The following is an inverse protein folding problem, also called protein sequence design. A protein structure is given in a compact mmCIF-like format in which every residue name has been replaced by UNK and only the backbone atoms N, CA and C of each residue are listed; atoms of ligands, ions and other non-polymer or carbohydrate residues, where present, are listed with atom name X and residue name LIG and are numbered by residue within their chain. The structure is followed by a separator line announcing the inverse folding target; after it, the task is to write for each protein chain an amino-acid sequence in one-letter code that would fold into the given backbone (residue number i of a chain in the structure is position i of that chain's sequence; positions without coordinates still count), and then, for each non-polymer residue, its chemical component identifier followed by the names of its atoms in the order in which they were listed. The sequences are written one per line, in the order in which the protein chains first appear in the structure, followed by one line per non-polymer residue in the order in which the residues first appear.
data_IF_035898538697
#
_entry.id   IF_035898538697
#
_cell.length_a   1.000
_cell.length_b   1.000
_cell.length_c   1.000
_cell.angle_alpha   90.00
_cell.angle_beta   90.00
_cell.angle_gamma   90.00
#
_symmetry.space_group_name_H-M   'P 1'
#
loop_
_entity.id
_entity.type
_entity.pdbx_description
1 polymer ?
#
# COMPACT_ATOMS: atom_id res chain seq x y z
N UNK A 1 -15.82 9.25 -8.62
CA UNK A 1 -15.05 8.70 -7.71
C UNK A 1 -15.18 9.97 -6.53
N UNK A 2 -15.46 9.84 -4.96
CA UNK A 2 -15.62 10.99 -4.43
C UNK A 2 -14.19 11.13 -3.47
N UNK A 3 -12.99 10.70 -3.65
CA UNK A 3 -12.06 10.80 -2.90
C UNK A 3 -11.43 12.06 -3.75
N UNK A 4 -11.69 12.49 -5.29
CA UNK A 4 -10.95 13.36 -6.74
C UNK A 4 -9.49 12.61 -6.40
N UNK A 5 -8.86 12.05 -5.52
CA UNK A 5 -7.36 10.98 -6.09
C UNK A 5 -7.06 10.15 -7.29
N UNK A 6 -6.51 10.26 -8.40
CA UNK A 6 -6.46 9.70 -9.51
C UNK A 6 -6.31 8.17 -9.70
N UNK A 7 -5.53 8.04 -8.32
CA UNK A 7 -4.90 6.13 -8.12
C UNK A 7 -6.13 5.51 -8.27
N UNK A 8 -7.00 5.95 -7.53
CA UNK A 8 -8.39 5.44 -7.00
C UNK A 8 -8.97 5.38 -8.38
N UNK A 9 -9.01 5.66 -9.40
CA UNK A 9 -9.47 5.01 -11.03
C UNK A 9 -8.93 4.76 -11.84
N UNK A 10 -7.32 3.99 -11.19
CA UNK A 10 -6.38 3.88 -11.96
C UNK A 10 -5.52 2.21 -11.90
N UNK A 11 -5.58 2.45 -10.06
CA UNK A 11 -4.73 1.41 -9.54
C UNK A 11 -5.28 -0.38 -9.95
N UNK A 12 -6.30 -0.49 -10.47
CA UNK A 12 -6.85 -1.94 -10.43
C UNK A 12 -6.60 -2.65 -11.97
N UNK A 13 -5.71 -1.36 -12.74
CA UNK A 13 -5.35 -1.94 -14.05
C UNK A 13 -3.81 -2.27 -14.15
N UNK A 14 -3.39 -2.02 -12.82
CA UNK A 14 -2.07 -1.74 -12.62
C UNK A 14 -1.26 -3.51 -12.12
N UNK A 15 0.10 -3.76 -12.11
CA UNK A 15 1.02 -5.34 -11.96
C UNK A 15 0.02 -5.46 -10.55
N UNK A 16 -0.56 -6.38 -10.44
CA UNK A 16 -1.04 -7.03 -8.95
C UNK A 16 0.18 -8.49 -8.81
N UNK A 17 1.08 -8.35 -7.63
CA UNK A 17 2.01 -9.02 -7.59
C UNK A 17 1.69 -10.63 -6.62
N UNK A 18 0.39 -10.22 -5.76
CA UNK A 18 0.04 -11.46 -5.71
C UNK A 18 -1.45 -12.08 -6.73
N UNK A 19 -0.58 -13.56 -6.50
CA UNK A 19 -1.79 -14.73 -7.54
C UNK A 19 -3.67 -14.97 -6.70
N UNK A 20 -3.70 -14.72 -5.43
CA UNK A 20 -4.69 -14.43 -4.48
C UNK A 20 -4.71 -13.17 -3.18
N UNK A 21 -5.58 -12.97 -2.92
CA UNK A 21 -5.55 -12.04 -1.33
C UNK A 21 -5.27 -12.94 -0.65
N UNK A 22 -4.53 -12.16 0.58
CA UNK A 22 -4.32 -12.73 1.81
C UNK A 22 -4.66 -12.14 3.12
N UNK A 23 -4.48 -13.15 4.29
CA UNK A 23 -5.17 -11.95 5.34
C UNK A 23 -3.91 -11.71 6.18
N UNK A 24 -4.11 -9.95 6.26
CA UNK A 24 -3.09 -9.15 7.19
C UNK A 24 -3.76 -8.94 8.48
N UNK A 25 -2.66 -9.25 9.22
CA UNK A 25 -3.06 -8.75 10.43
C UNK A 25 -2.92 -7.33 11.01
N UNK A 26 -1.67 -6.82 10.20
CA UNK A 26 -1.26 -5.36 10.53
C UNK A 26 -2.12 -4.40 9.91
N UNK A 27 -3.33 -4.94 8.93
CA UNK A 27 -4.44 -3.89 8.64
C UNK A 27 -5.93 -4.28 8.95
N UNK A 28 -5.66 -4.82 10.15
CA UNK A 28 -7.24 -5.08 10.80
C UNK A 28 -7.92 -6.59 10.33
N UNK A 29 -6.66 -7.65 9.99
CA UNK A 29 -7.37 -9.40 9.82
C UNK A 29 -7.98 -9.36 8.35
N UNK A 30 -8.07 -8.00 7.83
CA UNK A 30 -8.29 -8.27 6.05
C UNK A 30 -7.71 -8.73 5.12
N UNK A 31 -8.45 -9.56 4.28
CA UNK A 31 -7.57 -9.68 2.97
C UNK A 31 -7.23 -8.39 2.56
N UNK A 32 -6.20 -8.81 1.62
CA UNK A 32 -5.41 -7.59 1.19
C UNK A 32 -4.72 -8.08 -0.53
N UNK A 33 -4.82 -7.58 -1.60
CA UNK A 33 -4.21 -7.42 -2.43
C UNK A 33 -3.47 -6.48 -2.66
N UNK A 34 -2.11 -6.10 -3.45
CA UNK A 34 -1.37 -5.08 -3.71
C UNK A 34 -1.21 -4.96 -4.93
N UNK A 35 -1.05 -3.73 -5.56
CA UNK A 35 -0.88 -3.37 -6.60
C UNK A 35 0.27 -2.60 -7.37
N UNK A 36 0.97 -2.26 -7.89
CA UNK A 36 2.12 -1.90 -8.39
C UNK A 36 2.47 -0.74 -9.63
N UNK A 37 2.24 0.57 -9.42
CA UNK A 37 2.27 1.40 -10.99
C UNK A 37 3.64 0.64 -11.81
N UNK A 38 3.64 1.71 -12.58
CA UNK A 38 4.77 0.74 -13.34
C UNK A 38 5.97 1.25 -13.12
N UNK A 39 6.19 2.47 -12.30
CA UNK A 39 7.59 2.55 -11.62
C UNK A 39 8.00 1.94 -10.91
N UNK A 40 7.01 1.12 -9.99
CA UNK A 40 6.96 0.10 -8.76
C UNK A 40 7.35 -1.62 -9.63
N UNK A 41 7.57 -1.45 -10.85
CA UNK A 41 7.13 -2.59 -11.31
C UNK A 41 8.36 -3.55 -10.39
N UNK A 42 9.31 -3.13 -10.18
CA UNK A 42 10.32 -3.69 -9.25
C UNK A 42 9.93 -4.33 -7.56
N UNK A 43 9.23 -3.82 -7.65
CA UNK A 43 8.07 -4.01 -6.05
C UNK A 43 7.71 -5.68 -6.35
N UNK A 44 6.96 -5.97 -7.24
CA UNK A 44 7.31 -7.57 -8.14
C UNK A 44 8.52 -8.56 -7.74
N UNK A 45 9.40 -8.27 -7.93
CA UNK A 45 10.47 -8.73 -7.56
C UNK A 45 11.63 -9.41 -6.37
N UNK A 46 10.18 -8.83 -5.29
CA UNK A 46 10.83 -9.12 -4.04
C UNK A 46 11.92 -9.13 -3.50
N UNK A 47 12.73 -8.90 -3.92
CA UNK A 47 14.78 -8.53 -3.79
C UNK A 47 14.67 -8.06 -2.47
N UNK A 48 15.56 -8.34 -1.54
CA UNK A 48 15.73 -7.91 -0.42
C UNK A 48 16.97 -6.39 -0.31
N UNK A 49 17.18 -5.85 -1.18
CA UNK A 49 17.68 -4.83 -2.03
C UNK A 49 17.04 -3.85 -3.13
N UNK A 50 15.32 -4.18 -2.97
CA UNK A 50 15.16 -2.94 -4.24
C UNK A 50 14.94 -1.83 -3.15
N UNK A 51 15.23 -0.57 -4.30
CA UNK A 51 15.04 0.61 -4.17
C UNK A 51 14.20 1.44 -5.20
N UNK A 52 12.63 1.41 -4.53
CA UNK A 52 11.78 1.90 -5.74
C UNK A 52 12.27 3.81 -6.27
N UNK A 53 12.14 3.98 -7.70
CA UNK A 53 12.23 5.58 -7.91
C UNK A 53 11.20 6.29 -7.64
N UNK A 54 11.60 7.48 -7.59
CA UNK A 54 10.31 8.77 -7.10
C UNK A 54 9.25 8.35 -8.30
N UNK A 55 7.90 7.80 -7.70
CA UNK A 55 6.70 8.01 -8.41
C UNK A 55 6.56 7.02 -8.63
N UNK A 56 6.84 5.49 -7.71
CA UNK A 56 6.40 4.74 -7.49
C UNK A 56 5.54 4.26 -6.79
N UNK A 57 4.27 3.91 -6.88
CA UNK A 57 3.04 3.80 -5.78
C UNK A 57 3.06 2.27 -5.91
N UNK A 58 2.78 2.06 -4.32
CA UNK A 58 1.97 0.45 -4.02
C UNK A 58 0.27 0.67 -3.65
N UNK A 59 -0.21 0.23 -3.71
CA UNK A 59 -1.57 0.60 -3.20
C UNK A 59 -2.00 -1.05 -2.41
N UNK A 60 -2.84 -1.13 -1.61
CA UNK A 60 -3.44 -1.98 -0.90
C UNK A 60 -4.70 -1.87 -0.95
N UNK A 61 -5.38 -2.62 -1.83
CA UNK A 61 -7.19 -2.94 -1.82
C UNK A 61 -6.90 -3.44 -0.65
N UNK A 62 -8.42 -3.55 0.37
CA UNK A 62 -9.09 -4.60 1.46
C UNK A 62 -10.39 -5.12 0.88
N UNK A 63 -10.59 -5.89 2.14
CA UNK A 63 -11.84 -6.70 2.22
C UNK A 63 -12.21 -7.84 3.18
N UNK A 64 -13.24 -7.82 3.78
CA UNK A 64 -13.69 -8.80 4.73
C UNK A 64 -14.63 -9.88 4.06
N UNK A 65 -14.38 -11.01 4.74
CA UNK A 65 -15.14 -11.91 4.07
C UNK A 65 -16.11 -11.95 5.91
N UNK A 66 -17.28 -11.89 5.81
CA UNK A 66 -18.52 -12.09 7.19
C UNK A 66 -18.26 -13.37 7.54
N UNK A 67 -19.14 -13.97 8.49
CA UNK A 67 -19.15 -15.74 8.86
C UNK A 67 -20.12 -16.11 8.23
N UNK A 68 -21.23 -15.27 7.44
CA UNK A 68 -22.26 -15.22 6.78
C UNK A 68 -21.68 -15.05 5.51
N UNK A 69 -20.39 -15.10 5.26
CA UNK A 69 -19.90 -15.33 3.65
C UNK A 69 -19.90 -13.85 2.74
N UNK A 70 -20.50 -12.76 3.44
CA UNK A 70 -20.83 -12.02 2.49
C UNK A 70 -19.71 -10.96 2.73
N UNK A 71 -18.83 -10.52 0.96
CA UNK A 71 -18.13 -9.67 0.97
C UNK A 71 -17.91 -8.10 1.31
N UNK A 72 -17.18 -7.52 2.24
CA UNK A 72 -17.52 -5.53 2.22
C UNK A 72 -16.10 -5.44 2.00
N UNK A 73 -16.11 -4.49 1.73
CA UNK A 73 -15.25 -3.22 0.79
C UNK A 73 -14.34 -3.08 2.07
N UNK A 74 -13.21 -2.99 2.43
CA UNK A 74 -12.05 -2.20 3.52
C UNK A 74 -11.35 -1.03 2.93
N UNK A 75 -11.18 -0.58 3.63
CA UNK A 75 -9.87 0.81 3.50
C UNK A 75 -9.13 0.10 2.45
N UNK A 76 -8.56 1.32 1.52
CA UNK A 76 -7.08 1.17 0.45
C UNK A 76 -6.33 2.28 1.35
N UNK A 77 -5.24 1.17 1.39
CA UNK A 77 -3.88 2.11 2.07
C UNK A 77 -3.16 2.22 0.45
N UNK A 78 -2.03 3.08 0.48
CA UNK A 78 -1.26 3.73 -0.55
C UNK A 78 0.05 4.42 0.20
N UNK A 79 1.04 3.49 -0.64
CA UNK A 79 2.18 4.57 -0.08
C UNK A 79 2.93 5.09 -1.75
N UNK A 80 3.72 5.83 -1.47
CA UNK A 80 4.25 6.93 -2.82
C UNK A 80 5.73 7.19 -2.49
N UNK A 81 6.50 6.74 -3.63
CA UNK A 81 7.68 7.51 -3.36
C UNK A 81 8.16 8.62 -3.87
N UNK A 82 8.08 9.81 -2.31
CA UNK A 82 8.40 11.07 -3.13
C UNK A 82 9.88 11.51 -3.28
N UNK A 83 9.90 12.80 -3.84
CA UNK A 83 11.36 13.35 -4.02
C UNK A 83 12.67 13.32 -2.66
N UNK A 84 13.62 13.28 -2.95
CA UNK A 84 14.14 13.45 -1.51
C UNK A 84 13.91 14.90 -0.57
N UNK A 85 13.70 14.26 0.78
CA UNK A 85 13.60 15.63 1.61
C UNK A 85 12.25 16.17 1.85
N UNK A 86 11.41 15.12 1.46
CA UNK A 86 9.97 15.24 1.33
C UNK A 86 9.57 14.63 2.40
N UNK A 87 9.81 13.98 3.64
CA UNK A 87 9.31 13.71 4.92
C UNK A 87 10.82 13.20 5.93
N UNK A 88 11.41 13.23 6.56
CA UNK A 88 11.97 12.65 7.13
C UNK A 88 11.91 11.32 7.63
N UNK A 89 10.71 11.61 8.41
CA UNK A 89 9.97 10.60 9.33
C UNK A 89 9.41 9.33 8.77
N UNK A 90 9.18 9.54 7.78
CA UNK A 90 9.02 7.95 6.62
C UNK A 90 10.24 7.81 5.52
N UNK A 91 11.04 8.16 5.46
CA UNK A 91 12.49 8.12 4.46
C UNK A 91 11.37 8.29 3.14
N UNK A 92 10.91 9.63 3.02
CA UNK A 92 10.61 10.24 1.81
C UNK A 92 9.26 9.28 1.23
N UNK A 93 8.28 8.73 1.93
CA UNK A 93 7.11 7.55 1.08
C UNK A 93 6.14 8.33 2.06
N UNK A 94 5.12 8.95 1.11
CA UNK A 94 4.00 9.17 1.46
C UNK A 94 2.71 7.91 1.72
N UNK A 95 2.00 8.19 2.79
CA UNK A 95 0.99 7.09 3.14
C UNK A 95 -0.09 7.83 2.77
N UNK A 96 -1.17 7.36 3.07
CA UNK A 96 -2.33 7.67 2.39
C UNK A 96 -3.57 6.40 2.27
N UNK A 97 -4.57 6.59 3.69
CA UNK A 97 -5.94 5.58 3.59
C UNK A 97 -6.83 6.57 3.07
N UNK A 98 -7.95 5.77 2.46
CA UNK A 98 -9.39 5.68 1.71
C UNK A 98 -10.37 4.91 2.23
N UNK A 99 -10.86 5.32 2.91
CA UNK A 99 -12.57 4.90 3.50
C UNK A 99 -12.99 4.10 2.13
N UNK A 100 -14.43 2.93 1.83
CA UNK A 100 -14.97 2.41 1.00
C UNK A 100 -15.47 3.38 0.21
N UNK A 101 -15.75 4.40 0.70
CA UNK A 101 -17.14 6.08 0.16
C UNK A 101 -15.96 6.91 -0.53
N UNK A 102 -14.99 6.89 -0.02
CA UNK A 102 -13.89 7.72 -0.98
C UNK A 102 -13.20 8.70 0.12
N UNK A 103 -13.59 8.62 1.32
CA UNK A 103 -13.59 9.16 2.44
C UNK A 103 -11.82 9.54 2.68
N UNK A 104 -10.58 10.70 2.36
CA UNK A 104 -9.67 10.26 3.27
C UNK A 104 -9.18 10.28 4.46
N UNK A 105 -9.32 9.43 4.95
CA UNK A 105 -8.56 9.14 6.42
C UNK A 105 -7.44 10.30 6.74
N UNK A 106 -6.71 9.81 5.91
CA UNK A 106 -5.29 10.74 6.31
C UNK A 106 -4.58 10.24 5.31
N UNK A 107 -3.20 11.42 5.55
CA UNK A 107 -2.60 11.55 3.87
C UNK A 107 -1.33 12.46 4.82
N UNK A 108 -0.09 11.46 4.85
CA UNK A 108 1.60 12.22 4.97
C UNK A 108 1.86 13.70 4.48
N UNK A 109 1.87 14.93 5.32
CA UNK A 109 1.97 16.33 4.82
C UNK A 109 0.59 16.47 4.49
N UNK A 110 -0.54 16.19 5.20
CA UNK A 110 -2.06 16.39 4.27
C UNK A 110 -2.67 16.37 5.62
N UNK A 111 -4.44 16.66 4.94
CA UNK A 111 -4.99 15.95 6.01
C UNK A 111 -4.88 14.83 6.69
N UNK A 112 -5.27 14.75 8.32
CA UNK A 112 -5.29 13.73 8.82
C UNK A 112 -4.10 12.82 9.30
N UNK A 113 -2.85 13.78 8.96
CA UNK A 113 -1.43 13.07 9.31
C UNK A 113 -1.33 12.71 9.93
N UNK A 114 -1.60 12.72 11.21
CA UNK A 114 -1.85 11.79 12.31
C UNK A 114 -1.99 10.43 12.09
N UNK A 115 -3.29 10.39 11.70
CA UNK A 115 -4.19 8.85 11.51
C UNK A 115 -3.22 8.27 10.64
N UNK A 116 -2.19 8.31 9.99
CA UNK A 116 -1.16 7.62 9.19
C UNK A 116 0.78 7.49 9.65
N UNK A 117 0.66 8.68 10.56
CA UNK A 117 2.03 8.18 10.95
C UNK A 117 2.20 6.49 11.86
N UNK A 118 1.28 5.65 11.97
CA UNK A 118 1.92 4.23 12.11
C UNK A 118 2.15 3.90 11.22
N UNK A 119 1.39 4.01 10.47
CA UNK A 119 1.84 3.38 8.68
C UNK A 119 3.68 3.59 8.51
N UNK A 120 4.07 5.07 8.40
CA UNK A 120 5.34 5.21 7.94
C UNK A 120 6.16 4.79 9.47
N UNK A 121 6.10 4.81 11.16
CA UNK A 121 6.58 4.20 11.67
C UNK A 121 6.86 2.36 11.57
N UNK A 122 5.83 1.63 11.67
CA UNK A 122 5.89 0.64 10.80
C UNK A 122 6.88 0.12 9.64
N UNK A 123 6.19 0.86 8.43
CA UNK A 123 6.98 0.85 7.74
C UNK A 123 8.94 0.99 7.29
N UNK A 124 9.17 2.38 8.38
CA UNK A 124 10.57 2.29 8.81
C UNK A 124 11.53 1.44 9.67
N UNK A 125 10.68 0.38 10.26
CA UNK A 125 11.29 -0.94 10.42
C UNK A 125 11.16 -2.11 9.55
N UNK A 126 11.00 -1.89 8.36
CA UNK A 126 11.50 -2.92 7.28
C UNK A 126 12.52 -3.43 7.30
N UNK A 127 12.81 -4.57 6.52
CA UNK A 127 14.07 -5.25 6.98
C UNK A 127 15.17 -4.38 5.84
N UNK A 128 15.87 -4.07 6.32
CA UNK A 128 17.45 -3.42 5.74
C UNK A 128 17.99 -2.91 4.45
N UNK A 129 18.11 -2.13 3.94
CA UNK A 129 17.97 -2.57 2.39
C UNK A 129 16.73 -2.16 1.62
N UNK A 130 15.19 -2.91 2.14
CA UNK A 130 13.60 -2.93 0.97
C UNK A 130 13.42 -2.10 1.24
N UNK A 131 14.11 -0.55 1.40
CA UNK A 131 13.46 0.75 0.74
C UNK A 131 11.81 1.16 1.63
N UNK A 132 12.17 0.44 2.78
CA UNK A 132 10.25 0.73 3.59
C UNK A 132 9.88 -0.34 3.22
N UNK A 133 9.72 -1.01 2.17
CA UNK A 133 9.13 -1.99 1.74
C UNK A 133 8.65 -3.11 2.65
N UNK A 134 7.13 -3.82 2.86
CA UNK A 134 7.24 -5.02 3.35
C UNK A 134 6.37 -5.76 1.50
N UNK A 135 7.39 -7.13 1.57
CA UNK A 135 6.53 -7.86 0.78
C UNK A 135 5.57 -8.90 1.20
N UNK A 136 4.83 -9.21 0.31
CA UNK A 136 3.33 -10.32 0.71
C UNK A 136 4.08 -11.58 0.89
N UNK A 137 3.29 -12.52 1.61
CA UNK A 137 3.99 -13.77 1.97
C UNK A 137 4.48 -14.67 0.43
N UNK A 138 5.51 -15.31 1.01
CA UNK A 138 5.67 -16.15 -0.54
C UNK A 138 5.16 -17.23 -0.87
N UNK A 139 3.79 -17.91 -0.53
CA UNK A 139 3.46 -18.57 -0.59
C UNK A 139 1.83 -17.95 -1.76
N UNK A 140 1.53 -16.50 -1.57
CA UNK A 140 1.10 -15.64 -2.50
C UNK A 140 1.46 -15.09 -3.24
N UNK A 141 2.90 -15.27 -3.83
CA UNK A 141 3.77 -13.97 -4.61
C UNK A 141 3.02 -15.01 -6.10
N UNK A 142 3.19 -14.59 -7.35
CA UNK A 142 3.03 -14.86 -8.59
C UNK A 142 4.61 -15.08 -8.75
N UNK A 143 4.74 -15.82 -9.46
CA UNK A 143 6.10 -16.08 -10.49
C UNK A 143 6.17 -15.35 -11.49
N UNK A 144 7.45 -14.15 -11.37
CA UNK A 144 7.62 -13.56 -12.79
C UNK A 144 7.49 -14.23 -13.57
#
# INVERSE_FOLDING_TARGET
MKSGDPVTAAFMTWRRPNKEPYRSGVHGQRFVNHYANGMAKDYGNFKSDTKLPKGSIVVKDSFVVTESGEVMSGPMFLMEKKYAGFNSDSNDWLFMMIQPDGDIVGMTNGPGASKVQFCAGCHNQAPLGQDNLYYLPETVRKSN
#
